data_IF_184977584418
#
_entry.id   IF_184977584418
#
_cell.length_a   1.000
_cell.length_b   1.000
_cell.length_c   1.000
_cell.angle_alpha   90.00
_cell.angle_beta   90.00
_cell.angle_gamma   90.00
#
_symmetry.space_group_name_H-M   'P 1'
#
loop_
_entity.id
_entity.type
_entity.pdbx_description
1 polymer ?
#
# COMPACT_ATOMS: atom_id res chain seq x y z
N UNK A 1 3.53 13.06 4.27
CA UNK A 1 4.39 14.32 4.07
C UNK A 1 4.20 14.73 2.43
N UNK A 2 3.63 15.60 2.67
CA UNK A 2 2.90 16.45 1.18
C UNK A 2 4.96 17.44 0.66
N UNK A 3 5.05 16.98 -0.44
CA UNK A 3 6.24 17.94 -1.07
C UNK A 3 5.48 19.57 -1.39
N UNK A 4 5.08 20.05 -0.23
CA UNK A 4 4.18 21.28 -0.36
C UNK A 4 5.61 22.44 -0.60
N UNK A 5 5.32 22.51 -2.17
CA UNK A 5 6.40 24.26 -2.71
C UNK A 5 6.04 25.08 -1.32
N UNK A 6 7.25 25.34 -1.40
CA UNK A 6 7.66 26.50 0.34
C UNK A 6 7.21 27.50 -1.37
N UNK A 7 6.58 28.79 -1.42
CA UNK A 7 6.57 29.42 -1.64
C UNK A 7 7.30 30.58 -1.86
N UNK A 8 8.26 30.86 -3.06
CA UNK A 8 9.16 32.11 -3.37
C UNK A 8 8.65 33.18 -2.89
N UNK A 9 9.23 34.04 -1.92
CA UNK A 9 9.09 35.11 -1.75
C UNK A 9 10.31 35.92 -1.21
N UNK A 10 10.69 37.21 -1.68
CA UNK A 10 11.33 37.74 -2.29
C UNK A 10 12.89 37.98 -1.57
N UNK A 11 13.83 38.38 -1.99
CA UNK A 11 15.25 39.04 -1.43
C UNK A 11 16.21 38.12 -1.99
N UNK A 12 17.62 38.27 -2.07
CA UNK A 12 18.99 38.30 -2.71
C UNK A 12 19.41 37.60 -3.34
N UNK A 13 19.95 37.73 -4.89
CA UNK A 13 19.90 36.78 -5.77
C UNK A 13 21.38 35.89 -6.25
N UNK A 14 22.06 36.07 -5.22
CA UNK A 14 23.56 34.99 -4.89
C UNK A 14 23.34 34.18 -4.06
N UNK A 15 22.78 34.17 -2.89
CA UNK A 15 23.27 33.82 -1.91
C UNK A 15 22.20 32.86 -1.38
N UNK A 16 20.75 32.90 -2.48
CA UNK A 16 19.59 32.21 -2.79
C UNK A 16 19.48 30.71 -2.51
N UNK A 17 20.53 29.73 -2.93
CA UNK A 17 19.99 28.65 -3.48
C UNK A 17 21.41 27.80 -2.92
N UNK A 18 21.01 26.61 -3.10
CA UNK A 18 22.45 25.90 -2.09
C UNK A 18 23.10 25.65 -2.83
N UNK A 19 24.40 24.57 -2.59
CA UNK A 19 25.42 24.72 -3.35
C UNK A 19 25.06 24.16 -4.38
N UNK A 20 25.57 23.99 -5.95
CA UNK A 20 25.32 23.41 -7.03
C UNK A 20 26.35 23.28 -8.31
N UNK A 21 26.68 22.25 -8.17
CA UNK A 21 27.66 21.51 -9.26
C UNK A 21 26.98 21.27 -10.08
N UNK A 22 27.48 21.49 -11.44
CA UNK A 22 27.21 20.93 -12.61
C UNK A 22 26.49 22.05 -13.94
N UNK A 23 26.17 21.77 -15.28
CA UNK A 23 26.01 22.66 -16.17
C UNK A 23 25.05 23.66 -16.20
N UNK A 24 25.05 24.98 -16.36
CA UNK A 24 24.17 25.37 -16.57
C UNK A 24 23.59 25.88 -17.96
N UNK A 25 22.56 26.16 -18.62
CA UNK A 25 21.83 26.58 -19.70
C UNK A 25 22.16 28.09 -20.34
N UNK A 26 22.14 28.81 -21.34
CA UNK A 26 22.18 30.43 -21.78
C UNK A 26 21.72 31.66 -20.73
N UNK A 27 20.58 30.54 -19.94
CA UNK A 27 19.72 31.82 -19.07
C UNK A 27 20.60 31.52 -18.08
N UNK A 28 21.35 30.82 -17.32
CA UNK A 28 21.89 30.60 -15.99
C UNK A 28 21.63 29.13 -15.11
N UNK A 29 20.33 28.80 -15.84
CA UNK A 29 19.45 27.91 -15.09
C UNK A 29 20.32 26.16 -14.95
N UNK A 30 19.81 25.80 -14.06
CA UNK A 30 20.59 24.43 -13.86
C UNK A 30 20.46 23.61 -15.04
N UNK A 31 21.01 22.70 -15.80
CA UNK A 31 20.95 21.79 -16.95
C UNK A 31 21.89 20.73 -16.61
N UNK A 32 21.32 19.92 -17.65
CA UNK A 32 22.07 18.27 -17.57
C UNK A 32 22.32 17.81 -16.15
N UNK A 33 23.31 17.11 -16.23
CA UNK A 33 23.67 16.24 -15.04
C UNK A 33 24.56 17.13 -14.14
N UNK A 34 23.98 17.19 -12.81
CA UNK A 34 24.43 17.65 -11.61
C UNK A 34 24.26 17.46 -10.22
N UNK A 35 24.64 18.03 -9.16
CA UNK A 35 24.91 17.96 -7.79
C UNK A 35 24.43 19.03 -6.98
N UNK A 36 23.25 19.16 -6.45
CA UNK A 36 22.63 19.71 -5.89
C UNK A 36 22.79 19.90 -3.80
N UNK A 37 23.17 20.56 -3.21
CA UNK A 37 22.77 20.26 -1.89
C UNK A 37 21.73 21.69 -1.20
N UNK A 38 20.59 21.27 -0.86
CA UNK A 38 19.66 22.51 -0.49
C UNK A 38 19.83 23.02 1.09
N UNK A 39 19.44 23.95 0.82
CA UNK A 39 19.15 24.79 2.30
C UNK A 39 18.69 24.29 3.08
N UNK A 40 17.72 23.31 3.13
CA UNK A 40 17.68 22.36 4.34
C UNK A 40 18.04 21.29 4.34
N UNK A 41 19.68 21.23 4.03
CA UNK A 41 20.22 19.96 4.01
C UNK A 41 20.25 18.82 3.32
N UNK A 42 19.02 18.75 1.97
CA UNK A 42 18.63 17.82 1.22
C UNK A 42 19.68 17.72 0.15
N UNK A 43 19.90 16.35 -0.45
CA UNK A 43 21.01 16.21 -1.52
C UNK A 43 19.94 15.68 -2.55
N UNK A 44 20.62 16.33 -4.04
CA UNK A 44 19.85 16.25 -5.05
C UNK A 44 20.96 15.40 -6.20
N UNK A 45 21.40 14.43 -6.53
CA UNK A 45 22.56 14.40 -7.93
C UNK A 45 21.12 13.51 -8.86
N UNK A 46 21.21 14.42 -9.84
CA UNK A 46 20.22 14.04 -11.42
C UNK A 46 20.55 14.91 -12.64
N UNK A 47 19.47 15.03 -13.14
CA UNK A 47 19.50 15.70 -14.35
C UNK A 47 18.51 16.64 -14.04
N UNK A 48 19.06 17.73 -14.65
CA UNK A 48 18.30 19.33 -14.73
C UNK A 48 17.98 19.46 -15.90
N UNK A 49 16.71 20.03 -16.24
CA UNK A 49 16.29 20.87 -17.36
C UNK A 49 15.59 22.07 -16.99
N UNK A 50 15.88 23.06 -17.65
CA UNK A 50 15.04 24.08 -17.52
C UNK A 50 15.39 25.47 -15.84
N UNK A 51 16.70 24.72 -15.58
CA UNK A 51 16.41 24.70 -13.91
C UNK A 51 15.51 23.59 -12.73
N UNK A 52 14.96 22.82 -13.22
CA UNK A 52 14.23 21.92 -12.97
C UNK A 52 14.46 20.57 -12.79
N UNK A 53 14.13 19.79 -11.94
CA UNK A 53 14.86 18.35 -11.87
C UNK A 53 14.11 17.47 -13.14
N UNK A 54 14.87 16.62 -13.72
CA UNK A 54 14.28 15.52 -14.84
C UNK A 54 15.15 14.83 -15.11
N UNK A 55 14.55 13.83 -16.03
CA UNK A 55 15.23 12.54 -16.21
C UNK A 55 15.28 11.65 -14.91
N UNK A 56 16.79 10.78 -14.67
CA UNK A 56 17.04 10.53 -13.81
C UNK A 56 17.49 11.20 -12.52
N UNK A 57 17.42 10.60 -11.23
CA UNK A 57 17.48 11.64 -10.43
C UNK A 57 18.10 10.41 -8.76
N UNK A 58 18.50 10.90 -8.44
CA UNK A 58 19.10 10.29 -6.38
C UNK A 58 18.36 11.90 -5.60
N UNK A 59 17.51 11.51 -4.43
CA UNK A 59 17.02 12.62 -3.53
C UNK A 59 17.41 11.91 -2.48
N UNK A 60 18.40 12.86 -1.54
CA UNK A 60 18.27 12.41 -0.12
C UNK A 60 17.47 13.72 0.62
N UNK A 61 16.61 13.16 1.61
CA UNK A 61 16.36 14.06 2.41
C UNK A 61 17.15 13.65 3.72
N UNK A 62 16.93 15.02 4.25
CA UNK A 62 17.35 15.54 5.53
C UNK A 62 17.48 14.67 6.48
N UNK A 63 15.87 14.24 6.62
CA UNK A 63 15.31 13.41 7.61
C UNK A 63 15.53 11.88 7.33
N UNK A 64 16.23 11.45 6.26
CA UNK A 64 16.80 10.18 6.50
C UNK A 64 16.11 9.54 5.11
N UNK A 65 14.82 9.88 4.72
CA UNK A 65 14.21 9.54 3.18
C UNK A 65 14.99 9.61 2.24
N UNK A 66 14.86 8.58 1.29
CA UNK A 66 15.01 8.53 0.07
C UNK A 66 14.34 8.22 -1.40
N UNK A 67 14.54 9.04 -2.39
CA UNK A 67 14.06 8.95 -3.93
C UNK A 67 15.27 8.24 -4.69
N UNK A 68 14.85 7.49 -5.41
CA UNK A 68 15.53 7.22 -6.59
C UNK A 68 14.87 6.90 -7.58
N UNK A 69 14.94 7.47 -9.00
CA UNK A 69 13.74 7.76 -9.73
C UNK A 69 13.68 8.83 -11.03
N UNK A 70 12.77 8.45 -12.21
CA UNK A 70 12.22 9.61 -12.79
C UNK A 70 11.77 10.89 -12.25
N UNK A 71 12.38 11.94 -12.81
CA UNK A 71 11.76 13.38 -12.37
C UNK A 71 10.80 13.68 -13.87
N UNK A 72 9.95 14.80 -13.89
CA UNK A 72 9.34 15.28 -14.67
C UNK A 72 9.01 16.77 -14.30
N UNK A 73 9.71 17.99 -15.04
CA UNK A 73 9.61 19.29 -14.28
C UNK A 73 9.59 19.21 -12.74
N UNK A 74 10.29 18.95 -12.07
CA UNK A 74 10.42 18.58 -10.32
C UNK A 74 9.81 17.78 -9.91
N UNK A 75 8.96 17.00 -10.73
CA UNK A 75 8.12 16.47 -9.91
C UNK A 75 8.24 14.77 -9.95
N UNK A 76 8.36 13.77 -9.02
CA UNK A 76 8.41 12.26 -9.67
C UNK A 76 7.33 11.84 -10.70
N UNK A 77 7.65 10.89 -11.20
CA UNK A 77 6.80 10.29 -12.30
C UNK A 77 7.84 9.23 -12.91
N UNK A 78 7.12 8.65 -13.88
CA UNK A 78 7.80 7.35 -13.92
C UNK A 78 7.64 6.32 -13.27
N UNK A 79 9.45 5.72 -13.40
CA UNK A 79 9.52 4.67 -12.15
C UNK A 79 10.30 5.51 -10.89
N UNK A 80 10.58 4.62 -9.73
CA UNK A 80 11.22 5.37 -8.92
C UNK A 80 11.33 4.28 -7.44
N UNK A 81 11.88 4.31 -6.68
CA UNK A 81 11.90 3.54 -5.26
C UNK A 81 12.21 4.57 -4.17
N UNK A 82 11.03 5.24 -3.36
CA UNK A 82 11.22 5.55 -2.24
C UNK A 82 11.25 4.95 -0.97
N UNK A 83 12.29 5.39 -0.63
CA UNK A 83 12.75 4.54 1.29
C UNK A 83 12.44 6.16 2.05
N UNK A 84 11.55 5.32 2.98
CA UNK A 84 11.18 5.92 3.86
C UNK A 84 12.38 5.94 5.24
N UNK A 85 12.03 7.08 6.11
CA UNK A 85 13.27 7.14 7.25
C UNK A 85 12.76 5.96 8.15
N UNK A 86 11.71 5.24 8.49
CA UNK A 86 10.96 4.62 9.13
C UNK A 86 11.89 3.05 8.72
N UNK A 87 12.46 2.95 7.42
CA UNK A 87 12.83 1.94 6.84
C UNK A 87 12.25 1.32 5.98
N UNK A 88 10.98 1.39 5.73
CA UNK A 88 9.87 1.34 4.68
C UNK A 88 10.34 1.47 3.27
N UNK A 89 9.85 0.62 2.27
CA UNK A 89 9.94 1.36 1.12
C UNK A 89 9.15 0.90 -0.33
N UNK A 90 8.38 2.35 -0.75
CA UNK A 90 7.78 1.87 -1.73
C UNK A 90 8.88 1.58 -3.20
N UNK A 91 8.37 0.67 -4.29
CA UNK A 91 8.99 0.82 -5.41
C UNK A 91 7.82 0.52 -6.51
N UNK A 92 7.97 1.11 -7.80
CA UNK A 92 6.72 1.03 -8.35
C UNK A 92 6.96 2.38 -9.17
N UNK A 93 5.61 2.73 -9.99
CA UNK A 93 5.39 3.80 -10.75
C UNK A 93 4.83 4.90 -9.85
N UNK A 94 5.57 6.23 -10.38
CA UNK A 94 4.83 7.57 -10.04
C UNK A 94 4.30 8.47 -10.66
N UNK A 95 3.08 9.23 -10.39
CA UNK A 95 2.41 10.29 -11.76
C UNK A 95 2.47 10.82 -10.69
N UNK A 96 2.61 12.12 -11.46
CA UNK A 96 2.58 13.60 -10.56
C UNK A 96 2.56 13.57 -9.04
N UNK A 97 3.71 13.17 -8.94
CA UNK A 97 4.52 13.16 -7.84
C UNK A 97 3.82 12.18 -6.49
N UNK A 98 3.06 11.53 -6.94
CA UNK A 98 2.02 9.85 -6.64
C UNK A 98 2.25 9.19 -6.63
N UNK A 99 2.34 7.97 -6.33
CA UNK A 99 2.24 6.78 -6.30
C UNK A 99 1.00 5.99 -7.08
N UNK A 100 1.05 5.30 -7.95
CA UNK A 100 0.40 4.86 -9.00
C UNK A 100 0.52 4.22 -9.44
N UNK A 101 -0.14 3.07 -10.69
CA UNK A 101 -0.03 2.24 -11.83
C UNK A 101 0.70 0.96 -10.35
N UNK A 102 1.20 0.21 -11.24
CA UNK A 102 1.74 -0.68 -10.29
C UNK A 102 3.10 -0.60 -9.27
N UNK A 103 2.61 -1.10 -7.82
CA UNK A 103 4.03 -0.58 -7.19
C UNK A 103 4.13 -2.13 -6.15
N UNK A 104 5.35 -2.49 -5.53
CA UNK A 104 5.42 -2.88 -4.27
C UNK A 104 5.63 -1.92 -3.24
N UNK A 105 5.10 -2.06 -2.18
CA UNK A 105 5.30 -1.24 -0.57
C UNK A 105 5.45 -2.62 0.40
N UNK A 106 6.95 -2.33 1.41
CA UNK A 106 7.58 -3.19 2.04
C UNK A 106 7.20 -2.26 3.29
N UNK A 107 6.75 -2.55 4.22
CA UNK A 107 6.21 -1.81 5.65
C UNK A 107 7.85 -2.30 6.34
N UNK A 108 8.13 -1.41 7.23
CA UNK A 108 9.13 -1.34 8.67
C UNK A 108 8.95 -2.98 9.18
N UNK A 109 7.37 -3.05 9.69
CA UNK A 109 7.24 -4.75 10.40
C UNK A 109 7.11 -5.48 9.59
N UNK A 110 8.01 -6.14 8.64
CA UNK A 110 7.80 -6.80 7.31
C UNK A 110 6.92 -7.25 6.41
N UNK A 111 5.72 -6.56 6.68
CA UNK A 111 4.29 -6.98 5.70
C UNK A 111 5.02 -6.04 4.41
N UNK A 112 4.19 -6.84 3.16
CA UNK A 112 4.08 -6.05 2.34
C UNK A 112 2.99 -6.31 1.24
N UNK A 113 2.94 -4.95 0.38
CA UNK A 113 1.47 -5.09 -0.59
C UNK A 113 2.03 -4.64 -2.03
N UNK A 114 1.83 -5.57 -3.21
CA UNK A 114 2.10 -5.72 -4.53
C UNK A 114 0.91 -5.33 -5.32
N UNK A 115 0.67 -4.37 -5.79
CA UNK A 115 -0.46 -4.44 -6.46
C UNK A 115 -0.33 -2.93 -7.39
N UNK A 116 -2.29 -2.72 -7.65
CA UNK A 116 -2.44 -1.04 -7.95
C UNK A 116 -2.35 0.04 -7.00
N UNK A 117 -2.09 1.45 -7.59
CA UNK A 117 -1.89 2.22 -7.17
C UNK A 117 -2.93 3.19 -7.66
N UNK A 118 -3.56 4.35 -6.97
CA UNK A 118 -4.00 5.76 -7.56
C UNK A 118 -3.96 6.39 -6.14
N UNK A 119 -2.99 7.51 -7.05
CA UNK A 119 -3.18 8.29 -6.21
C UNK A 119 -2.78 8.29 -4.21
N UNK A 120 -1.75 7.57 -4.17
CA UNK A 120 -0.88 6.80 -2.84
C UNK A 120 -2.26 5.93 -2.13
N UNK A 121 -3.16 5.75 -2.89
CA UNK A 121 -3.38 4.43 -2.42
C UNK A 121 -3.45 2.90 -2.75
N UNK A 122 -3.63 1.95 -1.81
CA UNK A 122 -4.07 0.41 -3.02
C UNK A 122 -5.44 0.85 -3.59
N UNK A 123 -5.26 0.42 -5.11
CA UNK A 123 -6.26 0.29 -5.99
C UNK A 123 -6.31 -0.69 -6.72
N UNK A 124 -7.44 -1.03 -7.53
CA UNK A 124 -7.92 -2.33 -8.36
C UNK A 124 -7.28 -3.72 -7.32
N UNK A 125 -6.70 -4.84 -8.24
CA UNK A 125 -6.34 -6.20 -8.05
C UNK A 125 -4.64 -5.98 -7.18
N UNK A 126 -4.58 -6.58 -6.18
CA UNK A 126 -3.49 -6.57 -5.62
C UNK A 126 -2.87 -7.64 -4.42
N UNK A 127 -1.77 -8.13 -3.92
CA UNK A 127 -1.38 -9.29 -2.74
C UNK A 127 -1.13 -8.19 -1.34
N UNK A 128 -1.62 -8.69 -0.31
CA UNK A 128 -1.04 -8.19 1.03
C UNK A 128 -0.37 -9.11 1.73
N UNK A 129 0.54 -9.08 1.99
CA UNK A 129 0.99 -10.19 3.26
C UNK A 129 1.07 -9.69 4.46
N UNK A 130 0.79 -10.72 5.28
CA UNK A 130 0.94 -10.14 6.19
C UNK A 130 2.18 -10.68 7.13
N UNK A 131 3.09 -10.50 7.93
CA UNK A 131 4.36 -11.26 8.31
C UNK A 131 3.87 -12.14 9.98
N UNK A 132 3.50 -11.14 10.52
CA UNK A 132 2.66 -11.65 12.08
C UNK A 132 2.05 -13.09 12.11
N UNK A 133 1.21 -13.17 10.98
CA UNK A 133 0.16 -14.26 11.30
C UNK A 133 0.42 -14.95 10.46
N UNK A 134 1.80 -14.87 9.20
CA UNK A 134 1.82 -15.53 8.17
C UNK A 134 1.06 -15.75 6.66
N UNK A 135 0.18 -14.63 7.31
CA UNK A 135 -1.40 -14.88 5.87
C UNK A 135 -0.89 -13.89 4.53
N UNK A 136 -1.45 -14.40 3.54
CA UNK A 136 -1.48 -13.42 2.31
C UNK A 136 -3.21 -13.75 1.84
N UNK A 137 -3.02 -12.49 1.49
CA UNK A 137 -4.74 -11.64 0.95
C UNK A 137 -4.02 -11.37 -0.70
N UNK A 138 -5.23 -12.09 -1.27
CA UNK A 138 -5.12 -11.69 -2.76
C UNK A 138 -6.61 -10.48 -2.94
N UNK A 139 -6.49 -10.11 -4.13
CA UNK A 139 -8.19 -9.42 -3.74
C UNK A 139 -8.28 -8.36 -4.50
N UNK A 140 -9.34 -7.64 -4.38
CA UNK A 140 -9.44 -5.98 -5.55
C UNK A 140 -9.71 -5.46 -3.70
N UNK A 141 -8.91 -4.21 -4.01
CA UNK A 141 -8.92 -3.20 -3.20
C UNK A 141 -9.30 -1.40 -3.93
N UNK A 142 -9.74 -0.99 -2.96
CA UNK A 142 -10.42 0.05 -3.42
C UNK A 142 -10.20 1.38 -2.40
N UNK A 143 -9.09 2.17 -2.96
CA UNK A 143 -9.20 3.53 -1.92
C UNK A 143 -8.40 3.51 -0.33
N UNK A 144 -7.55 2.52 -1.05
CA UNK A 144 -6.68 2.01 0.00
C UNK A 144 -7.33 0.30 1.36
N UNK A 145 -8.63 0.03 0.69
CA UNK A 145 -9.30 -0.91 1.45
C UNK A 145 -9.50 -2.36 0.97
N UNK A 146 -9.70 -2.98 1.43
CA UNK A 146 -9.91 -4.53 0.52
C UNK A 146 -11.64 -4.66 0.39
N UNK A 147 -12.16 -4.95 -1.11
CA UNK A 147 -13.04 -4.82 -1.51
C UNK A 147 -13.41 -5.97 -2.44
N UNK A 148 -14.55 -5.98 -2.72
CA UNK A 148 -14.90 -7.38 -3.71
C UNK A 148 -14.57 -8.64 -3.31
N UNK A 149 -14.11 -10.06 -4.51
CA UNK A 149 -13.81 -10.88 -4.42
C UNK A 149 -11.96 -11.03 -3.78
N UNK A 150 -11.99 -11.80 -2.87
CA UNK A 150 -10.63 -12.45 -2.24
C UNK A 150 -10.21 -13.31 -2.35
N UNK A 151 -9.21 -14.12 -1.93
CA UNK A 151 -8.58 -15.47 -1.29
C UNK A 151 -7.41 -14.50 -0.51
N UNK A 152 -8.11 -15.68 0.57
CA UNK A 152 -7.15 -15.70 2.28
C UNK A 152 -6.35 -16.75 2.42
N UNK A 153 -4.95 -17.16 2.32
CA UNK A 153 -4.50 -18.10 2.82
C UNK A 153 -3.74 -17.84 3.73
N UNK A 154 -3.47 -19.02 4.64
CA UNK A 154 -2.19 -18.90 5.21
C UNK A 154 -2.16 -21.02 5.64
N UNK A 155 -1.26 -20.63 6.87
CA UNK A 155 -1.03 -22.76 7.14
C UNK A 155 -1.76 -23.42 7.52
N UNK A 156 -3.15 -22.74 8.05
CA UNK A 156 -4.12 -23.11 8.75
C UNK A 156 -5.33 -22.94 7.99
N UNK A 157 -5.61 -22.20 7.01
CA UNK A 157 -7.11 -22.64 6.29
C UNK A 157 -6.52 -21.15 4.85
N UNK A 158 -7.54 -21.32 3.71
CA UNK A 158 -7.56 -20.86 3.18
C UNK A 158 -9.31 -19.92 3.14
N UNK A 159 -9.26 -18.74 2.71
CA UNK A 159 -10.91 -18.58 3.00
C UNK A 159 -10.80 -17.99 1.00
N UNK A 160 -12.02 -18.28 0.40
CA UNK A 160 -12.39 -17.44 -0.38
C UNK A 160 -13.93 -16.89 -0.51
N UNK A 161 -14.12 -15.73 -0.85
CA UNK A 161 -15.08 -14.86 -0.50
C UNK A 161 -15.34 -13.22 -0.95
N UNK A 162 -15.74 -12.66 -0.36
CA UNK A 162 -16.01 -11.43 -0.55
C UNK A 162 -15.78 -10.59 0.94
N UNK A 163 -14.93 -9.19 0.80
CA UNK A 163 -14.64 -7.98 1.64
C UNK A 163 -15.56 -6.69 1.59
N UNK A 164 -16.07 -6.19 2.15
CA UNK A 164 -16.68 -5.16 1.99
C UNK A 164 -15.73 -3.81 2.89
N UNK A 165 -15.02 -2.99 2.55
CA UNK A 165 -14.62 -1.87 3.93
C UNK A 165 -13.67 -2.41 4.61
N UNK A 166 -12.54 -3.48 4.19
CA UNK A 166 -11.50 -4.01 4.73
C UNK A 166 -12.56 -5.44 5.72
N UNK A 167 -13.76 -5.25 5.79
CA UNK A 167 -14.18 -6.62 6.32
C UNK A 167 -14.96 -7.48 5.49
N UNK A 168 -14.45 -8.73 5.83
CA UNK A 168 -15.21 -9.87 5.24
C UNK A 168 -16.53 -9.97 5.51
N UNK A 169 -17.61 -10.64 4.01
CA UNK A 169 -18.93 -9.80 3.92
C UNK A 169 -19.21 -11.01 3.13
N UNK A 170 -20.90 -11.93 3.10
CA UNK A 170 -21.17 -12.06 2.20
C UNK A 170 -21.03 -13.84 1.69
N UNK A 171 -20.90 -14.35 0.84
CA UNK A 171 -21.23 -15.73 1.25
C UNK A 171 -19.40 -15.89 0.86
N UNK A 172 -19.02 -17.37 1.38
CA UNK A 172 -17.42 -17.56 1.05
C UNK A 172 -17.38 -19.16 1.47
N UNK A 173 -16.12 -19.39 1.62
CA UNK A 173 -15.43 -20.84 1.77
C UNK A 173 -14.25 -21.01 2.59
N UNK A 174 -14.39 -21.89 3.19
CA UNK A 174 -13.16 -21.62 4.51
C UNK A 174 -12.54 -23.44 3.93
N UNK A 175 -11.58 -23.64 3.96
CA UNK A 175 -11.03 -24.76 3.62
C UNK A 175 -10.04 -25.11 4.52
N UNK A 176 -9.69 -26.16 5.58
CA UNK A 176 -8.88 -26.55 6.56
C UNK A 176 -8.41 -28.02 6.17
N UNK A 177 -7.41 -28.41 6.94
CA UNK A 177 -6.92 -29.47 6.55
C UNK A 177 -7.94 -30.57 7.12
N UNK A 178 -8.70 -31.35 5.40
CA UNK A 178 -9.70 -32.55 5.81
C UNK A 178 -10.73 -32.01 5.75
N UNK A 179 -11.06 -30.69 6.00
CA UNK A 179 -12.23 -30.04 6.14
C UNK A 179 -13.02 -28.71 5.19
N UNK A 180 -14.11 -28.52 4.81
CA UNK A 180 -14.35 -27.21 3.76
C UNK A 180 -15.54 -27.24 4.24
N UNK A 181 -15.94 -25.79 4.28
CA UNK A 181 -17.22 -25.07 5.40
C UNK A 181 -17.37 -24.30 4.23
N UNK A 182 -19.11 -24.45 3.50
CA UNK A 182 -19.85 -23.43 3.20
C UNK A 182 -20.09 -22.03 4.17
N UNK A 183 -20.58 -21.13 3.59
CA UNK A 183 -21.09 -20.11 4.61
C UNK A 183 -21.40 -18.89 4.30
N UNK A 184 -21.14 -17.73 5.03
CA UNK A 184 -21.90 -16.65 5.03
C UNK A 184 -21.10 -15.64 6.13
N UNK A 185 -20.20 -14.44 5.65
CA UNK A 185 -20.01 -13.48 6.86
C UNK A 185 -21.17 -13.02 6.88
N UNK A 186 -21.93 -12.46 8.27
CA UNK A 186 -22.64 -11.57 9.00
C UNK A 186 -22.51 -10.56 9.26
N UNK A 187 -22.46 -9.34 9.28
CA UNK A 187 -22.29 -7.77 10.02
C UNK A 187 -23.40 -8.30 11.14
N UNK A 188 -22.73 -8.68 12.84
CA UNK A 188 -23.70 -8.68 13.44
C UNK A 188 -23.27 -7.36 14.40
N UNK A 189 -24.34 -6.47 14.94
CA UNK A 189 -24.34 -5.85 16.14
C UNK A 189 -24.19 -7.37 17.37
N UNK A 190 -22.72 -6.34 18.02
CA UNK A 190 -22.15 -7.25 19.32
C UNK A 190 -22.42 -5.91 20.62
N UNK A 191 -22.95 -6.78 21.80
CA UNK A 191 -22.75 -5.58 22.86
C UNK A 191 -21.39 -5.92 23.74
N UNK A 192 -20.68 -4.77 23.75
CA UNK A 192 -19.28 -4.72 24.42
C UNK A 192 -19.00 -4.51 25.83
N UNK A 193 -19.17 -4.39 26.82
CA UNK A 193 -18.59 -3.87 27.79
C UNK A 193 -17.29 -3.12 27.95
N UNK A 194 -17.22 -1.27 27.58
CA UNK A 194 -16.39 -0.59 28.40
C UNK A 194 -16.41 -0.17 29.09
N UNK A 195 -15.29 -0.43 30.10
CA UNK A 195 -15.77 0.72 31.43
C UNK A 195 -16.90 1.40 32.02
N UNK A 196 -17.46 -0.23 32.18
CA UNK A 196 -19.30 -0.27 32.88
C UNK A 196 -20.30 0.28 31.98
N UNK A 197 -20.34 0.62 30.52
CA UNK A 197 -21.37 0.92 29.72
C UNK A 197 -21.18 -0.18 28.66
N UNK A 198 -22.67 -0.38 28.45
CA UNK A 198 -21.84 -1.24 26.99
C UNK A 198 -22.70 -0.23 25.77
N UNK A 199 -21.91 -0.78 25.02
CA UNK A 199 -21.66 0.52 23.46
C UNK A 199 -22.07 -1.30 22.30
N UNK A 200 -22.72 -1.14 21.24
CA UNK A 200 -22.64 -1.52 19.78
C UNK A 200 -21.54 -1.85 19.17
N UNK A 201 -20.81 -3.00 18.87
CA UNK A 201 -19.98 -2.65 17.62
C UNK A 201 -20.59 -3.65 17.00
N UNK A 202 -20.04 -3.57 15.62
CA UNK A 202 -20.38 -3.96 14.29
C UNK A 202 -19.22 -4.99 13.92
N UNK A 203 -20.05 -6.46 14.31
CA UNK A 203 -18.78 -7.40 13.84
C UNK A 203 -19.29 -8.59 12.85
N UNK A 204 -18.38 -8.77 12.33
CA UNK A 204 -18.68 -9.60 10.84
C UNK A 204 -18.77 -11.29 11.29
N UNK A 205 -19.33 -11.89 11.79
CA UNK A 205 -19.54 -13.29 11.64
C UNK A 205 -19.66 -14.47 11.06
N UNK A 206 -19.12 -15.49 11.36
CA UNK A 206 -18.89 -16.86 9.95
C UNK A 206 -20.37 -17.39 10.54
N UNK A 207 -21.04 -17.50 9.49
CA UNK A 207 -21.92 -18.64 9.39
C UNK A 207 -22.37 -20.03 8.82
N UNK A 208 -21.56 -21.12 9.34
CA UNK A 208 -21.55 -22.28 8.52
C UNK A 208 -22.69 -22.68 7.92
N UNK A 209 -23.03 -23.06 6.74
CA UNK A 209 -24.59 -23.82 5.64
C UNK A 209 -24.29 -24.69 5.53
N UNK A 210 -22.90 -25.60 5.65
CA UNK A 210 -22.79 -26.65 4.83
C UNK A 210 -21.12 -27.10 5.24
N UNK A 211 -21.04 -28.20 5.36
CA UNK A 211 -19.61 -28.57 5.38
C UNK A 211 -19.77 -29.85 4.38
N UNK A 212 -18.14 -29.93 4.08
CA UNK A 212 -17.65 -31.04 3.55
C UNK A 212 -16.60 -31.57 3.40
N UNK A 213 -16.27 -33.01 3.67
CA UNK A 213 -15.07 -33.42 4.39
C UNK A 213 -14.41 -34.24 3.27
N UNK A 214 -12.94 -34.49 3.14
CA UNK A 214 -12.02 -34.71 2.10
C UNK A 214 -11.46 -36.34 3.33
N UNK A 215 -12.08 -37.56 2.76
CA UNK A 215 -11.49 -38.42 3.20
C UNK A 215 -12.24 -39.01 3.37
N UNK A 216 -11.97 -40.96 3.81
CA UNK A 216 -13.19 -41.83 4.48
C UNK A 216 -13.39 -41.42 5.64
N UNK A 217 -13.81 -40.39 5.85
CA UNK A 217 -14.62 -39.68 7.18
C UNK A 217 -15.51 -38.57 6.71
N UNK A 218 -16.08 -38.98 5.64
CA UNK A 218 -17.41 -38.71 5.08
C UNK A 218 -18.66 -39.18 6.49
N UNK A 219 -19.11 -38.48 7.44
CA UNK A 219 -20.37 -38.46 8.17
C UNK A 219 -21.54 -39.09 7.21
N UNK A 220 -21.34 -40.66 6.95
CA UNK A 220 -22.42 -41.48 6.61
C UNK A 220 -24.12 -40.53 7.21
N UNK A 221 -24.82 -39.66 6.72
CA UNK A 221 -25.76 -39.03 6.95
C UNK A 221 -27.13 -40.13 6.90
N UNK A 222 -26.95 -40.74 7.61
CA UNK A 222 -28.72 -41.36 8.41
C UNK A 222 -29.67 -40.64 9.16
N UNK A 223 -30.28 -40.16 7.63
CA UNK A 223 -31.50 -39.57 7.63
C UNK A 223 -32.44 -40.56 8.29
N UNK A 224 -32.55 -40.42 9.83
CA UNK A 224 -33.71 -41.00 10.17
C UNK A 224 -34.98 -40.09 10.37
N UNK A 225 -36.19 -40.32 9.52
CA UNK A 225 -37.23 -40.11 9.59
C UNK A 225 -37.52 -39.52 10.75
N UNK A 226 -37.83 -38.36 11.31
CA UNK A 226 -38.45 -37.78 12.28
C UNK A 226 -40.67 -38.24 12.24
N UNK A 227 -40.43 -39.29 13.31
CA UNK A 227 -41.91 -39.31 13.31
C UNK A 227 -42.62 -38.31 14.48
#
# INVERSE_FOLDING_TARGET
MSDYDSPDGDLDPVSRIGIYNGPRNEKGQRHGFGEATLRNGDEYVGEYCEGKRHGFGKYKFKNGARYEGQYARGIKEGNGIFIYPDGSKYEGQWQGGNRSGQGKYTYANGDWYEGGWKQNMKDGQGEYYHKQTDTNYRGSWSSGRREGAANVTNNHYTYQGYFSKDMPHGPGKMSFQGCRQHGEYIMTDIFVRNNGMLETQQEPIWRCTSLEYSGENAPVRQLKPTK
#
